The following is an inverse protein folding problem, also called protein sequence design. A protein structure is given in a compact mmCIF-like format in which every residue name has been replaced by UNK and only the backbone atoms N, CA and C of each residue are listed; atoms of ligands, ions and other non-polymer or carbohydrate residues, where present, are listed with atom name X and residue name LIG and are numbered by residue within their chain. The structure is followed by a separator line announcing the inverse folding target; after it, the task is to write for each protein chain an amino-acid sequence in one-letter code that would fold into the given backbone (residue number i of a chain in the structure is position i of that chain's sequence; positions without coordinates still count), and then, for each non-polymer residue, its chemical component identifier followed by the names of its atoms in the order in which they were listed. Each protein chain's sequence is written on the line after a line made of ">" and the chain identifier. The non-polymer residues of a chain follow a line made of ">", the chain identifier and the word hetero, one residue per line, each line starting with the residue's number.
data_IF_943473032996
#
_entry.id   IF_943473032996
#
_cell.length_a   1.000
_cell.length_b   1.000
_cell.length_c   1.000
_cell.angle_alpha   90.00
_cell.angle_beta   90.00
_cell.angle_gamma   90.00
#
_symmetry.space_group_name_H-M   'P 1'
#
loop_
_entity.id
_entity.type
_entity.pdbx_description
1 polymer ?
#
# COMPACT_ATOMS: atom_id res chain seq x y z
N UNK A 1 0.84 9.15 11.80
CA UNK A 1 1.26 9.15 10.01
C UNK A 1 0.18 8.29 9.53
N UNK A 2 -1.09 9.22 9.14
CA UNK A 2 -2.29 8.01 8.13
C UNK A 2 -1.00 7.97 6.79
N UNK A 3 -1.12 6.31 6.75
CA UNK A 3 -0.69 6.47 5.35
C UNK A 3 -1.79 6.10 4.69
N UNK A 4 -2.01 7.19 3.97
CA UNK A 4 -3.44 6.84 3.13
C UNK A 4 -2.90 6.12 1.71
N UNK A 5 -3.53 4.63 1.95
CA UNK A 5 -3.12 3.32 1.04
C UNK A 5 -4.34 3.96 -0.19
N UNK A 6 -3.24 4.75 -0.96
CA UNK A 6 -4.01 5.25 -2.12
C UNK A 6 -4.65 3.67 -3.19
N UNK A 7 -6.30 4.22 -2.93
CA UNK A 7 -6.65 3.25 -3.72
C UNK A 7 -6.12 3.63 -5.38
N UNK A 8 -6.39 2.39 -5.61
CA UNK A 8 -6.79 2.37 -7.59
C UNK A 8 -8.18 3.01 -7.73
N UNK A 9 -8.36 4.46 -8.60
CA UNK A 9 -9.26 4.15 -8.97
C UNK A 9 -10.05 3.73 -9.82
N UNK A 10 -9.59 2.54 -10.84
CA UNK A 10 -10.23 1.30 -11.65
C UNK A 10 -10.73 0.47 -10.60
N UNK A 11 -10.01 -0.34 -9.81
CA UNK A 11 -10.53 -1.26 -8.73
C UNK A 11 -11.32 -0.85 -7.90
N UNK A 12 -11.09 0.66 -7.43
CA UNK A 12 -11.99 1.00 -6.26
C UNK A 12 -11.22 0.10 -4.75
N UNK A 13 -10.01 -0.46 -4.66
CA UNK A 13 -9.37 -1.40 -3.67
C UNK A 13 -8.23 -0.98 -3.94
N UNK A 14 -7.26 -1.20 -2.44
CA UNK A 14 -5.91 -0.91 -2.47
C UNK A 14 -5.17 -1.74 -3.59
N UNK A 15 -4.35 -0.68 -4.06
CA UNK A 15 -3.51 -1.70 -4.97
C UNK A 15 -2.79 -3.10 -4.69
N UNK A 16 -3.55 -4.00 -5.57
CA UNK A 16 -3.18 -5.48 -5.27
C UNK A 16 -2.18 -5.85 -6.44
N UNK A 17 -1.47 -7.12 -6.16
CA UNK A 17 -1.39 -7.82 -7.89
C UNK A 17 -1.42 -7.48 -8.79
N UNK A 18 -3.25 -7.50 -9.17
CA UNK A 18 -4.13 -7.18 -9.96
C UNK A 18 -3.97 -6.01 -11.01
N UNK A 19 -3.76 -5.21 -9.88
CA UNK A 19 -3.72 -3.32 -10.53
C UNK A 19 -2.41 -3.53 -11.54
N UNK A 20 -1.35 -4.31 -11.01
CA UNK A 20 -0.17 -4.12 -11.49
C UNK A 20 -0.18 -5.11 -12.92
N UNK A 21 -1.02 -5.95 -13.26
CA UNK A 21 -1.15 -6.52 -14.19
C UNK A 21 -1.92 -5.95 -15.09
N UNK A 22 -2.40 -5.15 -15.04
CA UNK A 22 -3.27 -4.46 -15.31
C UNK A 22 -3.09 -2.65 -15.53
N UNK A 23 -2.01 -3.21 -15.46
CA UNK A 23 -1.19 -1.59 -15.48
C UNK A 23 -1.94 -0.28 -15.03
N UNK A 24 -2.88 -0.25 -14.03
CA UNK A 24 -3.15 1.10 -13.20
C UNK A 24 -2.70 1.53 -12.39
N UNK A 25 -1.61 0.96 -12.15
CA UNK A 25 -0.39 0.84 -11.30
C UNK A 25 0.89 1.03 -12.15
N UNK A 26 2.35 1.82 -11.79
CA UNK A 26 3.41 1.58 -12.65
C UNK A 26 4.82 1.83 -11.02
N UNK A 27 5.44 1.54 -11.61
CA UNK A 27 6.76 2.04 -11.05
C UNK A 27 7.91 3.23 -11.64
N UNK A 28 8.06 4.17 -11.52
CA UNK A 28 8.76 4.98 -12.49
C UNK A 28 10.37 4.47 -12.81
N UNK A 29 10.21 4.17 -14.42
CA UNK A 29 12.03 3.65 -14.71
C UNK A 29 12.82 4.74 -15.25
N UNK A 30 12.61 5.99 -14.58
CA UNK A 30 13.50 6.93 -14.97
C UNK A 30 14.46 6.86 -14.40
N UNK A 31 15.99 7.19 -14.92
CA UNK A 31 17.32 7.06 -13.96
C UNK A 31 17.06 8.14 -12.82
N UNK A 32 17.00 8.13 -11.21
CA UNK A 32 17.01 8.91 -10.83
C UNK A 32 18.72 9.90 -10.51
N UNK A 33 19.26 10.64 -10.09
CA UNK A 33 20.60 11.41 -10.12
C UNK A 33 20.94 11.39 -8.48
N UNK A 34 21.78 10.34 -8.08
CA UNK A 34 22.35 10.39 -6.85
C UNK A 34 23.60 11.27 -6.51
N UNK A 35 24.09 11.88 -5.53
CA UNK A 35 25.24 12.84 -5.49
C UNK A 35 26.82 12.13 -5.54
N UNK A 36 25.99 10.53 -5.17
CA UNK A 36 27.27 10.20 -5.41
C UNK A 36 27.53 9.42 -6.74
N UNK A 37 26.65 9.68 -8.14
CA UNK A 37 27.47 9.99 -9.02
C UNK A 37 26.43 8.08 -9.53
N UNK A 38 26.35 7.25 -9.21
CA UNK A 38 25.12 6.55 -8.99
C UNK A 38 23.94 6.50 -9.90
N UNK A 39 23.47 6.24 -11.25
CA UNK A 39 22.07 5.92 -11.75
C UNK A 39 21.03 5.09 -11.34
N UNK A 40 20.73 4.91 -10.33
CA UNK A 40 19.53 4.20 -9.48
C UNK A 40 18.36 4.32 -10.18
N UNK A 41 17.72 3.37 -10.75
CA UNK A 41 15.97 3.98 -11.13
C UNK A 41 15.08 4.03 -10.12
N UNK A 42 14.30 5.35 -10.64
CA UNK A 42 13.33 5.91 -9.21
C UNK A 42 12.92 4.96 -8.68
N UNK A 43 11.87 4.29 -9.48
CA UNK A 43 11.09 3.41 -8.06
C UNK A 43 10.05 3.86 -7.56
N UNK A 44 9.38 5.09 -7.47
CA UNK A 44 8.16 5.50 -7.53
C UNK A 44 7.41 5.02 -8.16
N UNK A 45 6.08 4.70 -7.06
CA UNK A 45 4.75 4.03 -7.44
C UNK A 45 3.74 5.02 -7.66
N UNK A 46 3.29 5.04 -9.09
CA UNK A 46 2.22 6.28 -10.00
C UNK A 46 0.95 5.60 -10.34
N UNK A 47 -0.04 6.25 -10.13
CA UNK A 47 -1.40 5.85 -11.09
C UNK A 47 -0.97 5.39 -12.86
N UNK A 48 -0.83 4.99 -13.64
CA UNK A 48 -0.51 4.71 -14.85
C UNK A 48 -1.49 5.91 -15.76
N UNK A 49 -2.70 6.08 -15.49
CA UNK A 49 -3.66 7.32 -15.93
C UNK A 49 -3.10 8.58 -15.45
N UNK A 50 -2.44 8.87 -14.08
CA UNK A 50 -2.58 10.06 -14.59
C UNK A 50 -1.44 10.70 -15.73
N UNK A 51 -1.62 12.28 -15.33
CA UNK A 51 -1.15 12.56 -16.43
C UNK A 51 -0.04 13.39 -16.06
N UNK A 52 0.67 13.00 -14.99
CA UNK A 52 1.92 13.63 -14.10
C UNK A 52 2.99 12.65 -14.03
N UNK A 53 2.77 11.24 -14.84
CA UNK A 53 3.86 10.43 -13.73
C UNK A 53 4.36 9.91 -12.04
N UNK A 54 5.27 10.18 -11.85
CA UNK A 54 5.54 9.68 -10.25
C UNK A 54 5.69 10.87 -10.01
N UNK A 55 5.21 12.24 -10.48
CA UNK A 55 5.16 13.47 -9.69
C UNK A 55 6.88 13.81 -9.96
N UNK A 56 7.87 13.18 -9.73
CA UNK A 56 9.10 13.41 -9.91
C UNK A 56 9.79 13.63 -11.90
N UNK A 57 9.45 12.95 -12.48
CA UNK A 57 9.58 12.10 -13.77
C UNK A 57 7.96 12.53 -14.30
N UNK A 58 7.41 13.30 -15.02
CA UNK A 58 6.71 13.26 -15.78
C UNK A 58 6.57 12.40 -17.34
N UNK A 59 5.36 12.15 -17.63
CA UNK A 59 5.30 11.42 -19.10
C UNK A 59 6.32 12.09 -20.37
N UNK A 60 6.32 13.34 -19.88
CA UNK A 60 7.11 14.11 -21.15
C UNK A 60 8.71 13.80 -21.37
N UNK A 61 9.18 13.54 -20.53
CA UNK A 61 10.51 12.89 -20.62
C UNK A 61 10.67 11.22 -20.89
N UNK A 62 9.76 10.42 -21.68
CA UNK A 62 9.61 9.67 -22.10
C UNK A 62 9.50 8.10 -21.67
N UNK A 63 10.35 8.07 -20.21
CA UNK A 63 10.57 7.08 -19.68
C UNK A 63 9.32 6.27 -19.32
N UNK A 64 8.52 6.83 -18.74
CA UNK A 64 6.61 6.28 -18.14
C UNK A 64 5.98 5.80 -19.13
N UNK A 65 6.23 6.28 -20.82
CA UNK A 65 5.32 6.54 -21.53
C UNK A 65 4.99 4.88 -22.39
N UNK A 66 5.57 3.94 -21.68
CA UNK A 66 5.39 2.41 -22.07
C UNK A 66 4.34 2.13 -21.31
N UNK A 67 4.05 2.08 -20.05
CA UNK A 67 2.77 2.00 -19.28
C UNK A 67 1.16 2.17 -20.05
N UNK A 68 1.71 3.84 -20.55
CA UNK A 68 0.35 4.26 -21.17
C UNK A 68 0.11 3.55 -22.54
N UNK A 69 1.08 3.18 -23.77
CA UNK A 69 1.22 2.10 -24.56
C UNK A 69 0.55 0.61 -24.67
N UNK A 70 1.29 0.15 -23.79
CA UNK A 70 1.02 -1.33 -23.35
C UNK A 70 -0.09 -1.11 -22.66
N UNK A 71 -0.89 -0.28 -21.74
CA UNK A 71 -2.40 -0.13 -21.88
C UNK A 71 -3.07 -0.10 -22.80
N UNK A 72 -2.62 0.93 -23.56
CA UNK A 72 -3.55 0.65 -24.78
C UNK A 72 -3.25 -0.27 -25.69
N UNK A 73 -2.83 -1.27 -25.48
CA UNK A 73 -2.36 -2.78 -26.06
C UNK A 73 -1.32 -2.34 -27.42
N UNK A 74 -0.51 -1.11 -27.54
CA UNK A 74 0.24 -1.22 -28.39
C UNK A 74 1.49 -2.20 -27.96
N UNK A 75 1.92 -2.88 -29.01
CA UNK A 75 3.03 -3.44 -28.92
C UNK A 75 4.39 -2.48 -28.59
N UNK A 76 5.00 -2.99 -27.70
CA UNK A 76 6.41 -2.09 -27.44
C UNK A 76 7.64 -2.79 -28.42
N UNK A 77 6.70 -1.75 -29.84
CA UNK A 77 7.76 -2.00 -30.97
C UNK A 77 8.81 -1.30 -30.80
N UNK A 78 9.80 -1.01 -31.15
CA UNK A 78 11.60 -1.06 -30.68
C UNK A 78 11.62 0.57 -31.79
N UNK A 79 10.73 1.73 -31.21
CA UNK A 79 10.57 3.01 -31.70
C UNK A 79 11.23 3.43 -30.46
N UNK A 80 11.21 2.93 -28.99
CA UNK A 80 11.97 3.49 -28.26
C UNK A 80 13.24 2.84 -28.07
N UNK A 81 14.00 3.71 -29.51
CA UNK A 81 15.26 4.40 -29.21
C UNK A 81 15.14 5.36 -28.26
N UNK A 82 15.30 5.84 -27.23
CA UNK A 82 14.88 7.00 -26.46
C UNK A 82 16.43 7.72 -26.71
N UNK A 83 15.46 9.11 -26.84
CA UNK A 83 16.76 9.99 -27.03
C UNK A 83 17.43 10.31 -25.34
N UNK A 84 17.85 9.45 -24.89
CA UNK A 84 18.64 9.08 -24.13
C UNK A 84 20.30 9.69 -24.70
N UNK A 85 20.94 10.75 -24.63
CA UNK A 85 21.54 11.35 -24.44
C UNK A 85 22.98 9.59 -24.81
N UNK A 86 23.34 9.81 -26.43
CA UNK A 86 24.23 8.76 -26.27
C UNK A 86 25.36 9.44 -25.65
N UNK A 87 26.20 8.67 -24.13
CA UNK A 87 27.51 9.21 -23.68
C UNK A 87 27.94 7.84 -24.84
N UNK A 88 28.16 8.22 -25.80
CA UNK A 88 29.63 7.60 -26.76
C UNK A 88 30.40 7.18 -25.68
N UNK A 89 30.84 6.39 -24.55
CA UNK A 89 31.85 5.88 -24.35
C UNK A 89 31.92 4.54 -24.15
N UNK A 90 31.15 3.10 -25.11
CA UNK A 90 31.06 1.86 -24.92
C UNK A 90 32.15 1.33 -25.93
N UNK A 91 33.32 1.62 -25.43
CA UNK A 91 34.56 1.25 -26.02
C UNK A 91 34.15 -0.18 -26.70
N UNK A 92 34.61 -0.35 -27.65
CA UNK A 92 34.62 -1.63 -28.78
C UNK A 92 35.56 -2.64 -28.36
N UNK A 93 34.96 -3.26 -27.07
CA UNK A 93 34.90 -4.23 -27.10
C UNK A 93 35.12 -5.47 -27.84
N UNK A 94 35.70 -5.64 -28.87
CA UNK A 94 35.62 -6.77 -29.59
C UNK A 94 35.88 -8.34 -29.09
N UNK A 95 34.55 -8.58 -29.39
CA UNK A 95 34.41 -10.02 -28.19
C UNK A 95 35.02 -11.05 -29.43
N UNK A 96 36.15 -11.16 -28.72
CA UNK A 96 37.54 -12.47 -29.16
C UNK A 96 36.63 -14.12 -29.15
N UNK A 97 36.58 -14.49 -30.17
CA UNK A 97 35.47 -15.33 -30.18
C UNK A 97 36.13 -16.73 -30.43
N UNK A 98 37.30 -16.59 -29.26
CA UNK A 98 37.95 -17.91 -28.86
C UNK A 98 37.78 -17.51 -26.76
N UNK A 99 37.23 -16.82 -26.44
CA UNK A 99 36.71 -16.39 -25.06
C UNK A 99 35.47 -17.33 -24.36
N UNK A 100 35.62 -18.79 -25.22
CA UNK A 100 34.02 -19.35 -24.63
C UNK A 100 34.46 -20.85 -24.10
N UNK A 101 35.84 -20.77 -23.76
CA UNK A 101 35.84 -22.45 -23.23
C UNK A 101 36.41 -22.31 -21.73
N UNK A 102 36.23 -21.10 -20.64
CA UNK A 102 36.01 -21.93 -19.07
C UNK A 102 35.01 -21.02 -18.51
N UNK A 103 33.85 -21.47 -18.55
CA UNK A 103 32.99 -21.55 -18.01
C UNK A 103 33.00 -23.10 -17.28
N UNK A 104 33.77 -23.50 -16.05
CA UNK A 104 33.54 -24.76 -15.55
C UNK A 104 31.71 -24.89 -14.89
N UNK A 105 30.71 -25.61 -15.51
CA UNK A 105 30.08 -26.06 -14.87
C UNK A 105 30.29 -26.36 -13.59
N UNK A 106 30.09 -25.52 -12.64
CA UNK A 106 30.38 -26.56 -11.38
C UNK A 106 29.09 -26.82 -10.78
N UNK A 107 28.27 -27.96 -10.50
CA UNK A 107 26.97 -28.22 -9.98
C UNK A 107 26.81 -27.78 -8.72
N UNK A 108 27.46 -27.14 -7.84
CA UNK A 108 27.34 -27.05 -6.19
C UNK A 108 26.96 -25.32 -6.06
N UNK A 109 26.75 -24.74 -6.53
CA UNK A 109 26.26 -23.12 -6.71
C UNK A 109 24.97 -22.61 -7.16
N UNK A 110 24.26 -23.42 -7.99
CA UNK A 110 22.91 -23.20 -8.07
C UNK A 110 21.83 -23.42 -6.92
N UNK A 111 21.91 -23.36 -5.49
CA UNK A 111 20.81 -23.25 -4.74
C UNK A 111 20.89 -22.38 -3.85
N UNK A 112 20.95 -20.90 -3.97
CA UNK A 112 20.58 -19.56 -2.86
C UNK A 112 18.60 -19.98 -2.50
N UNK A 113 17.97 -20.53 -3.92
CA UNK A 113 16.52 -20.42 -3.83
C UNK A 113 15.93 -21.29 -3.46
N UNK A 114 16.55 -22.83 -3.35
CA UNK A 114 15.98 -24.06 -2.34
C UNK A 114 15.96 -23.67 -0.83
N UNK A 115 16.30 -22.75 -0.32
CA UNK A 115 16.09 -22.28 1.24
C UNK A 115 14.98 -21.36 1.33
N UNK A 116 13.88 -20.71 0.27
CA UNK A 116 12.99 -20.22 0.40
C UNK A 116 11.59 -21.33 0.15
N UNK A 117 11.90 -22.24 -0.33
CA UNK A 117 10.55 -23.07 -0.07
C UNK A 117 9.96 -23.96 1.09
N UNK A 118 10.47 -23.42 2.17
CA UNK A 118 10.25 -23.78 3.74
C UNK A 118 8.96 -23.30 4.05
N UNK A 119 8.03 -24.47 2.97
CA UNK A 119 6.58 -23.75 3.90
C UNK A 119 6.74 -22.90 5.46
N UNK A 120 6.32 -21.79 5.68
CA UNK A 120 6.66 -21.09 7.04
C UNK A 120 5.56 -22.00 7.58
N UNK A 121 6.41 -22.93 9.17
CA UNK A 121 5.31 -23.69 9.43
C UNK A 121 4.14 -22.49 10.09
N UNK A 122 2.77 -23.27 9.75
CA UNK A 122 1.98 -22.33 9.82
C UNK A 122 1.83 -22.58 11.42
N UNK A 123 1.92 -21.65 12.32
CA UNK A 123 2.17 -21.48 13.82
C UNK A 123 0.55 -21.28 13.99
N UNK A 124 0.09 -22.61 14.44
CA UNK A 124 -0.93 -22.98 14.87
C UNK A 124 -2.00 -21.39 15.20
N UNK A 125 -2.82 -20.88 14.57
CA UNK A 125 -3.61 -19.20 15.20
C UNK A 125 -3.32 -19.65 17.22
N UNK A 126 -3.15 -18.73 17.93
CA UNK A 126 -3.17 -18.96 19.32
C UNK A 126 -4.65 -19.19 19.75
N UNK A 127 -5.12 -19.62 20.55
CA UNK A 127 -6.94 -19.80 20.43
C UNK A 127 -7.66 -18.50 20.50
N UNK A 128 -8.61 -17.87 20.59
CA UNK A 128 -9.22 -16.66 20.52
C UNK A 128 -8.98 -16.43 21.96
N UNK A 129 -8.53 -15.26 22.27
CA UNK A 129 -8.86 -14.64 23.93
C UNK A 129 -10.13 -14.61 24.20
N UNK A 130 -10.00 -14.88 25.49
CA UNK A 130 -11.59 -15.06 26.24
C UNK A 130 -11.94 -13.39 26.38
N UNK A 131 -13.22 -13.35 25.96
CA UNK A 131 -13.82 -11.78 25.23
C UNK A 131 -14.09 -11.16 26.90
N UNK A 132 -13.30 -10.05 27.06
CA UNK A 132 -13.46 -9.59 28.43
C UNK A 132 -15.26 -9.45 28.50
N UNK A 133 -16.07 -9.49 30.05
CA UNK A 133 -17.32 -9.62 29.57
C UNK A 133 -16.93 -7.66 29.35
N UNK A 134 -18.28 -7.37 28.74
CA UNK A 134 -18.53 -6.18 28.30
C UNK A 134 -19.22 -5.57 29.73
N UNK A 135 -18.31 -4.92 30.32
CA UNK A 135 -18.89 -4.33 31.74
C UNK A 135 -19.71 -3.32 30.95
N UNK A 136 -21.17 -3.10 31.54
CA UNK A 136 -22.66 -2.27 31.34
C UNK A 136 -21.94 -0.91 31.83
N UNK A 137 -21.42 0.04 31.27
CA UNK A 137 -21.10 1.22 31.95
C UNK A 137 -22.18 1.42 33.13
N UNK A 138 -21.46 1.25 33.98
CA UNK A 138 -22.31 2.08 35.69
C UNK A 138 -23.25 3.25 35.10
N UNK A 139 -23.97 3.41 35.29
CA UNK A 139 -24.34 4.80 35.27
C UNK A 139 -24.02 5.72 35.77
N UNK A 140 -23.82 6.85 35.50
CA UNK A 140 -23.33 8.20 36.83
C UNK A 140 -23.89 8.38 38.12
N UNK A 141 -23.56 8.16 38.87
CA UNK A 141 -24.06 7.93 40.49
C UNK A 141 -25.21 9.50 40.26
N UNK A 142 -26.46 9.51 40.06
CA UNK A 142 -27.55 10.87 40.73
C UNK A 142 -26.66 11.98 41.43
N UNK A 143 -26.05 12.93 41.37
CA UNK A 143 -25.56 13.63 42.10
C UNK A 143 -26.69 14.56 43.12
N UNK A 144 -26.00 14.85 44.22
CA UNK A 144 -26.83 14.88 45.61
C UNK A 144 -27.83 15.76 45.35
N UNK A 145 -27.68 16.93 44.64
CA UNK A 145 -28.41 17.87 43.95
C UNK A 145 -30.09 17.07 43.76
N UNK A 146 -30.21 15.91 42.79
CA UNK A 146 -31.57 15.15 42.59
C UNK A 146 -32.13 14.56 44.02
N UNK A 147 -31.92 14.59 44.90
CA UNK A 147 -32.01 13.48 46.06
C UNK A 147 -33.08 14.61 46.80
N UNK A 148 -32.58 15.76 47.10
CA UNK A 148 -33.68 16.72 47.91
C UNK A 148 -34.69 17.37 47.61
N UNK A 149 -34.74 17.25 45.92
CA UNK A 149 -36.03 17.59 45.28
C UNK A 149 -36.85 16.74 45.50
N UNK A 150 -37.09 15.73 45.62
CA UNK A 150 -37.94 13.87 45.26
C UNK A 150 -38.59 14.40 46.63
N UNK A 151 -37.75 15.20 47.50
CA UNK A 151 -38.65 14.92 49.10
C UNK A 151 -39.55 15.54 49.28
N UNK A 152 -39.72 16.74 48.70
CA UNK A 152 -40.59 17.95 48.87
C UNK A 152 -41.57 17.96 48.38
N UNK A 153 -42.02 16.95 47.74
CA UNK A 153 -43.45 16.93 46.30
C UNK A 153 -44.86 16.22 47.19
N UNK A 154 -44.34 15.51 48.37
CA UNK A 154 -45.63 14.47 49.23
C UNK A 154 -46.23 14.98 50.26
N UNK A 155 -46.24 16.43 51.00
CA UNK A 155 -46.84 16.90 51.79
C UNK A 155 -47.63 18.15 51.68
N UNK A 156 -49.18 17.72 51.03
CA UNK A 156 -50.17 18.68 50.94
C UNK A 156 -51.30 18.15 49.82
N UNK A 157 -52.64 18.19 51.17
CA UNK A 157 -54.14 18.47 50.89
C UNK A 157 -54.51 16.36 50.46
N UNK A 158 -55.84 16.44 50.77
CA UNK A 158 -56.87 17.12 51.19
C UNK A 158 -57.57 16.20 51.89
N UNK A 159 -57.73 16.89 53.34
CA UNK A 159 -59.06 16.54 54.44
C UNK A 159 -60.26 16.56 53.75
N UNK A 160 -61.14 15.73 53.08
CA UNK A 160 -62.61 15.78 53.17
C UNK A 160 -63.47 14.75 54.34
N UNK A 161 -63.92 15.66 55.34
CA UNK A 161 -64.83 14.91 56.32
C UNK A 161 -65.97 15.91 55.57
N UNK A 162 -67.32 14.65 56.06
CA UNK A 162 -68.44 15.07 56.15
C UNK A 162 -69.51 13.88 55.59
N UNK A 163 -70.13 13.02 56.13
CA UNK A 163 -71.03 13.01 57.27
C UNK A 163 -72.47 13.29 57.02
N UNK A 164 -73.21 12.15 57.37
CA UNK A 164 -74.50 12.78 57.47
C UNK A 164 -75.91 11.98 56.77
N UNK A 165 -76.09 10.96 57.00
CA UNK A 165 -77.79 10.62 56.25
C UNK A 165 -78.32 9.41 56.64
#
# INVERSE_FOLDING_TARGET
>A
MVQDSHHCLECNDTATRRSYHNLHWGFCVAPATLKDGSKPICGERFAVDSSGGCFQHPYNHGFNIIYKEARRGKDLTSAFKGNGTENEDASNTRADPNDRLHRTDDPEDLEPWKKYTQTPEFKVKAPPRPRKAHTSKLQPAKGAKAFFTEKKGRTGGEQNTSGGG
#
